data_IF_849164326124
#
_entry.id   IF_849164326124
#
_cell.length_a   1.000
_cell.length_b   1.000
_cell.length_c   1.000
_cell.angle_alpha   90.00
_cell.angle_beta   90.00
_cell.angle_gamma   90.00
#
_symmetry.space_group_name_H-M   'P 1'
#
loop_
_entity.id
_entity.type
_entity.pdbx_description
1 polymer ?
#
# COMPACT_ATOMS: atom_id res chain seq x y z
N UNK A 1 8.78 20.47 9.17
CA UNK A 1 9.82 19.84 7.76
C UNK A 1 8.67 19.87 6.78
N UNK A 2 7.56 19.38 6.96
CA UNK A 2 7.09 18.74 6.21
C UNK A 2 6.17 19.77 5.25
N UNK A 3 6.39 20.95 5.61
CA UNK A 3 6.05 22.67 4.89
C UNK A 3 6.25 22.73 3.63
N UNK A 4 7.61 22.09 2.93
CA UNK A 4 7.93 22.50 1.89
C UNK A 4 7.28 21.72 0.80
N UNK A 5 7.26 20.07 1.61
CA UNK A 5 6.26 19.11 0.66
C UNK A 5 4.41 19.71 0.29
N UNK A 6 3.81 19.87 1.24
CA UNK A 6 2.86 20.37 1.31
C UNK A 6 2.67 21.67 0.92
N UNK A 7 3.83 22.61 0.52
CA UNK A 7 3.23 23.69 -0.09
C UNK A 7 3.38 23.49 -1.61
N UNK A 8 4.72 22.24 -2.07
CA UNK A 8 4.36 21.95 -3.39
C UNK A 8 3.43 20.90 -3.87
N UNK A 9 2.85 20.50 -2.80
CA UNK A 9 1.82 19.66 -3.36
C UNK A 9 0.40 20.92 -3.43
N UNK A 10 0.60 22.31 -2.64
CA UNK A 10 -0.56 22.72 -2.88
C UNK A 10 -0.64 23.86 -4.05
N UNK A 11 0.80 23.96 -4.61
CA UNK A 11 0.79 24.58 -5.99
C UNK A 11 0.42 23.79 -7.02
N UNK A 12 0.94 22.36 -7.10
CA UNK A 12 0.33 21.69 -8.34
C UNK A 12 -0.96 21.28 -8.07
N UNK A 13 -1.71 21.60 -7.10
CA UNK A 13 -3.08 21.88 -7.04
C UNK A 13 -4.37 22.88 -7.39
N UNK A 14 -3.05 24.19 -7.16
CA UNK A 14 -3.78 25.55 -7.59
C UNK A 14 -3.41 25.40 -9.17
N UNK A 15 -2.15 25.06 -9.52
CA UNK A 15 -2.16 24.62 -11.30
C UNK A 15 -3.11 24.04 -11.86
N UNK A 16 -3.07 22.87 -11.33
CA UNK A 16 -4.82 21.65 -11.80
C UNK A 16 -5.82 22.56 -11.71
N UNK A 17 -5.96 23.12 -10.96
CA UNK A 17 -7.29 23.70 -10.72
C UNK A 17 -7.45 24.77 -11.83
N UNK A 18 -6.87 25.87 -12.13
CA UNK A 18 -6.40 26.96 -13.16
C UNK A 18 -6.85 25.96 -14.53
N UNK A 19 -5.55 25.38 -14.53
CA UNK A 19 -5.97 24.18 -16.00
C UNK A 19 -6.86 23.27 -16.08
N UNK A 20 -7.29 23.22 -15.10
CA UNK A 20 -8.88 22.46 -15.15
C UNK A 20 -10.10 23.03 -15.36
N UNK A 21 -9.94 24.76 -14.90
CA UNK A 21 -11.18 25.76 -15.51
C UNK A 21 -10.94 26.25 -16.83
N UNK A 22 -9.85 26.31 -17.42
CA UNK A 22 -9.06 26.48 -18.61
C UNK A 22 -10.02 25.52 -19.19
N UNK A 23 -9.65 24.56 -18.89
CA UNK A 23 -9.92 22.86 -19.82
C UNK A 23 -11.31 22.44 -19.67
N UNK A 24 -12.23 23.28 -18.71
CA UNK A 24 -13.57 23.48 -19.09
C UNK A 24 -14.02 23.80 -20.11
N UNK A 25 -13.63 24.87 -21.12
CA UNK A 25 -14.23 25.19 -22.27
C UNK A 25 -13.70 24.87 -23.33
N UNK A 26 -12.52 23.96 -23.44
CA UNK A 26 -11.92 23.36 -24.83
C UNK A 26 -11.47 21.79 -24.50
N UNK A 27 -11.42 21.62 -23.59
CA UNK A 27 -10.58 20.02 -23.34
C UNK A 27 -11.74 19.02 -23.31
N UNK A 28 -10.83 17.79 -23.50
CA UNK A 28 -12.12 16.39 -24.06
C UNK A 28 -12.51 16.16 -21.98
N UNK A 29 -13.22 15.41 -22.05
CA UNK A 29 -13.91 14.48 -21.07
C UNK A 29 -12.85 13.95 -20.49
N UNK A 30 -11.68 12.91 -20.89
CA UNK A 30 -10.75 12.26 -20.50
C UNK A 30 -9.53 13.62 -19.70
N UNK A 31 -9.21 14.66 -20.17
CA UNK A 31 -8.74 15.77 -19.37
C UNK A 31 -9.22 15.92 -18.49
N UNK A 32 -10.69 16.42 -18.48
CA UNK A 32 -10.97 16.71 -17.17
C UNK A 32 -11.37 15.81 -16.42
N UNK A 33 -11.66 14.49 -16.24
CA UNK A 33 -11.42 13.25 -15.48
C UNK A 33 -9.93 13.69 -14.99
N UNK A 34 -8.91 13.76 -15.43
CA UNK A 34 -7.45 13.72 -15.21
C UNK A 34 -7.09 14.56 -14.55
N UNK A 35 -7.50 15.85 -14.51
CA UNK A 35 -7.71 16.85 -14.38
C UNK A 35 -8.67 17.23 -12.39
N UNK A 36 -9.65 16.70 -12.74
CA UNK A 36 -10.70 16.53 -11.57
C UNK A 36 -10.08 15.49 -10.20
N UNK A 37 -9.12 13.99 -10.64
CA UNK A 37 -8.61 13.71 -10.21
C UNK A 37 -7.18 14.15 -9.18
N UNK A 38 -6.65 15.04 -9.65
CA UNK A 38 -5.75 15.56 -9.22
C UNK A 38 -5.75 17.01 -8.36
N UNK A 39 -7.25 17.49 -8.16
CA UNK A 39 -7.46 18.32 -7.81
C UNK A 39 -8.34 17.53 -6.04
N UNK A 40 -8.91 16.70 -5.89
CA UNK A 40 -9.31 15.91 -4.95
C UNK A 40 -8.02 16.16 -3.46
N UNK A 41 -9.10 16.63 -2.67
CA UNK A 41 -8.29 17.13 -1.34
C UNK A 41 -9.50 16.53 -0.28
N UNK A 42 -8.68 15.29 0.87
CA UNK A 42 -9.55 15.47 1.76
C UNK A 42 -9.71 16.52 2.49
N UNK A 43 -11.13 16.48 3.06
CA UNK A 43 -11.43 17.84 4.00
C UNK A 43 -11.69 17.20 5.19
N UNK A 44 -12.11 18.16 6.53
CA UNK A 44 -12.24 17.53 7.24
C UNK A 44 -13.56 17.18 8.00
N UNK A 45 -14.44 17.72 7.48
CA UNK A 45 -15.67 16.67 6.99
C UNK A 45 -15.77 15.27 6.86
N UNK A 46 -14.90 14.83 5.87
CA UNK A 46 -14.73 13.64 5.35
C UNK A 46 -13.94 12.87 6.21
N UNK A 47 -13.54 13.21 7.26
CA UNK A 47 -12.58 12.83 8.60
C UNK A 47 -13.86 12.47 9.52
N UNK A 48 -14.45 13.52 9.62
CA UNK A 48 -15.61 12.98 10.90
C UNK A 48 -17.04 12.33 10.32
N UNK A 49 -17.32 12.15 9.24
CA UNK A 49 -18.29 11.26 8.72
C UNK A 49 -17.94 9.96 8.53
N UNK A 50 -16.19 10.01 8.41
CA UNK A 50 -15.62 8.61 8.13
C UNK A 50 -15.55 8.50 9.96
N UNK A 51 -15.26 8.62 10.78
CA UNK A 51 -15.22 8.49 12.35
C UNK A 51 -16.85 8.09 12.68
N UNK A 52 -17.08 9.29 11.81
CA UNK A 52 -18.83 8.46 12.80
C UNK A 52 -19.30 7.67 12.61
N UNK A 53 -19.00 6.68 10.63
CA UNK A 53 -19.64 6.02 10.01
C UNK A 53 -18.84 4.79 10.87
N UNK A 54 -17.31 4.54 11.10
CA UNK A 54 -15.91 3.61 11.49
C UNK A 54 -16.89 3.67 13.33
N UNK A 55 -17.74 4.36 13.95
CA UNK A 55 -18.44 4.46 15.28
C UNK A 55 -19.24 3.70 14.95
N UNK A 56 -20.25 3.91 14.19
CA UNK A 56 -21.56 3.17 14.05
C UNK A 56 -21.59 1.78 13.56
N UNK A 57 -20.62 1.51 12.67
CA UNK A 57 -20.17 0.26 12.21
C UNK A 57 -19.42 -0.62 13.31
N UNK A 58 -18.78 0.02 14.91
CA UNK A 58 -18.39 -0.56 15.66
C UNK A 58 -16.92 -0.34 15.61
N UNK A 59 -15.73 -0.18 14.70
CA UNK A 59 -14.74 -0.51 14.28
C UNK A 59 -14.24 0.75 15.19
N UNK A 60 -12.81 0.05 15.88
CA UNK A 60 -12.48 1.15 16.64
C UNK A 60 -11.42 1.91 15.71
N UNK A 61 -11.23 3.30 16.05
CA UNK A 61 -9.90 4.22 15.36
C UNK A 61 -9.63 5.03 16.18
N UNK A 62 -8.37 5.62 15.73
CA UNK A 62 -7.76 6.70 16.10
C UNK A 62 -7.14 7.57 16.24
N UNK A 63 -6.57 8.19 16.52
CA UNK A 63 -6.28 10.14 16.39
C UNK A 63 -5.21 10.05 16.56
N UNK A 64 -3.86 9.78 15.18
CA UNK A 64 -2.33 10.29 15.61
C UNK A 64 -2.10 11.61 15.92
N UNK A 65 -1.11 11.95 16.76
CA UNK A 65 -0.32 13.37 17.30
C UNK A 65 0.06 13.66 15.88
N UNK A 66 0.31 12.92 15.21
CA UNK A 66 1.23 13.61 13.94
C UNK A 66 0.76 12.84 12.67
N UNK A 67 1.93 11.73 12.44
CA UNK A 67 1.67 10.70 10.90
C UNK A 67 1.10 9.98 11.30
N UNK A 68 0.35 9.37 10.36
CA UNK A 68 -0.72 8.15 10.90
C UNK A 68 0.15 6.68 9.94
N UNK A 69 1.16 7.05 9.73
CA UNK A 69 2.14 5.57 9.22
C UNK A 69 2.71 5.48 10.52
N UNK A 70 3.70 6.39 10.74
CA UNK A 70 3.84 6.42 12.51
C UNK A 70 3.47 5.66 13.71
N UNK A 71 1.93 6.03 14.00
CA UNK A 71 1.06 5.82 14.83
C UNK A 71 0.90 4.05 14.44
N UNK A 72 0.25 3.72 13.33
CA UNK A 72 0.32 2.59 12.85
C UNK A 72 1.89 1.64 12.81
N UNK A 73 2.97 2.35 13.00
CA UNK A 73 4.54 1.31 13.39
C UNK A 73 4.83 1.05 14.50
N UNK A 74 3.84 2.11 15.68
CA UNK A 74 4.17 2.35 16.75
C UNK A 74 3.30 0.74 17.46
N UNK A 75 1.76 1.12 17.12
CA UNK A 75 0.84 0.08 16.92
C UNK A 75 1.33 -1.04 17.50
N UNK A 76 2.12 -1.41 15.52
CA UNK A 76 2.74 -2.89 15.50
C UNK A 76 4.00 -3.27 16.35
N UNK A 77 4.75 -2.73 16.66
CA UNK A 77 5.69 -3.05 16.89
C UNK A 77 5.26 -2.95 19.00
N UNK A 78 4.71 -2.45 19.44
CA UNK A 78 4.16 -2.97 20.40
C UNK A 78 3.25 -4.00 20.34
N UNK A 79 3.08 -4.84 19.52
CA UNK A 79 2.39 -6.07 18.99
C UNK A 79 0.73 -5.72 19.71
N UNK A 80 0.35 -4.41 19.36
CA UNK A 80 -1.28 -4.60 19.50
C UNK A 80 -1.76 -5.03 18.17
N UNK A 81 -0.91 -4.88 16.76
CA UNK A 81 -1.54 -5.01 16.00
C UNK A 81 -0.55 -5.98 15.22
N UNK A 82 -1.13 -7.12 14.33
CA UNK A 82 -0.12 -7.42 13.49
C UNK A 82 0.48 -6.69 12.56
N UNK A 83 0.73 -5.90 11.60
CA UNK A 83 1.16 -5.18 11.06
C UNK A 83 0.01 -3.91 10.33
N UNK A 84 0.40 -2.82 9.69
CA UNK A 84 0.11 -1.93 9.29
C UNK A 84 -0.37 -1.82 7.60
N UNK A 85 -1.78 -1.49 7.69
CA UNK A 85 -2.01 -1.44 6.25
C UNK A 85 -2.02 -0.10 5.57
N UNK A 86 -1.06 -0.28 4.94
CA UNK A 86 -1.05 1.36 3.99
C UNK A 86 0.02 0.88 2.42
N UNK A 87 -0.16 1.73 1.61
CA UNK A 87 0.48 2.14 0.34
C UNK A 87 1.50 3.06 0.46
N UNK A 88 1.77 3.90 1.68
CA UNK A 88 3.31 3.97 2.05
C UNK A 88 4.37 3.53 2.90
N UNK A 89 5.12 3.53 2.04
CA UNK A 89 6.70 2.92 2.30
C UNK A 89 6.95 3.30 3.43
N UNK A 90 7.17 4.81 3.70
CA UNK A 90 7.39 5.41 4.98
C UNK A 90 7.03 4.81 6.23
N UNK A 91 6.54 4.11 6.30
CA UNK A 91 5.79 3.13 7.04
C UNK A 91 6.50 1.94 7.85
N UNK A 92 7.35 1.61 6.98
CA UNK A 92 8.86 0.74 7.34
C UNK A 92 9.83 1.68 7.50
N UNK A 93 10.07 2.71 7.43
CA UNK A 93 11.17 4.08 7.69
C UNK A 93 10.56 4.07 9.25
N UNK A 94 9.74 4.08 9.46
CA UNK A 94 9.08 4.12 10.85
C UNK A 94 8.92 3.02 11.84
N UNK A 95 9.40 2.41 11.04
CA UNK A 95 9.97 0.88 11.94
C UNK A 95 8.72 -0.18 12.34
N UNK A 96 7.48 -0.29 11.04
CA UNK A 96 7.00 -1.20 11.37
C UNK A 96 7.67 -2.77 11.05
N UNK A 97 7.19 -3.45 11.82
CA UNK A 97 7.95 -4.69 11.35
C UNK A 97 6.81 -5.57 10.24
N UNK A 98 5.76 -5.38 10.03
CA UNK A 98 5.22 -6.18 9.03
C UNK A 98 4.36 -4.66 8.71
N UNK A 99 4.26 -4.60 7.08
CA UNK A 99 3.58 -3.48 6.08
C UNK A 99 2.73 -4.51 4.68
N UNK A 100 1.10 -4.42 5.24
CA UNK A 100 0.14 -4.62 4.02
C UNK A 100 -0.16 -3.91 2.95
N UNK A 101 0.42 -4.29 1.37
CA UNK A 101 -0.24 -3.38 0.74
C UNK A 101 -1.27 -4.02 0.49
N UNK A 102 -2.00 -3.28 -0.72
CA UNK A 102 -3.67 -3.37 -1.22
C UNK A 102 -4.69 -4.10 -0.47
N UNK A 103 -3.98 -3.65 0.79
CA UNK A 103 -4.83 -4.09 1.75
C UNK A 103 -6.76 -3.53 1.49
N UNK A 104 -6.38 -2.25 1.21
CA UNK A 104 -7.63 -1.54 1.15
C UNK A 104 -8.34 -1.20 -0.22
N UNK A 105 -7.47 -1.95 -1.41
CA UNK A 105 -8.13 -2.18 -2.53
C UNK A 105 -9.20 -2.82 -2.79
N UNK A 106 -10.08 -2.19 -3.88
CA UNK A 106 -11.49 -3.14 -4.03
C UNK A 106 -11.11 -4.32 -4.52
N UNK A 107 -12.41 -5.45 -3.61
CA UNK A 107 -12.16 -6.77 -3.97
C UNK A 107 -12.19 -7.15 -5.58
N UNK A 108 -12.38 -6.44 -6.57
CA UNK A 108 -13.24 -6.10 -7.91
C UNK A 108 -11.51 -5.98 -8.69
N UNK A 109 -10.74 -5.18 -7.90
CA UNK A 109 -9.11 -5.28 -8.31
C UNK A 109 -8.56 -6.92 -8.55
N UNK A 110 -8.86 -7.79 -7.51
CA UNK A 110 -8.10 -9.12 -7.66
C UNK A 110 -6.63 -9.15 -7.48
N UNK A 111 -6.09 -7.94 -6.74
CA UNK A 111 -4.81 -8.06 -6.49
C UNK A 111 -4.60 -8.68 -4.96
N UNK A 112 -3.93 -9.38 -4.84
CA UNK A 112 -3.36 -9.77 -3.76
C UNK A 112 -2.57 -9.10 -2.81
N UNK A 113 -3.06 -9.41 -1.21
CA UNK A 113 -2.47 -8.70 -0.52
C UNK A 113 -0.50 -8.67 -0.55
N UNK A 114 0.30 -7.69 -0.51
CA UNK A 114 1.75 -7.92 -0.73
C UNK A 114 2.14 -7.61 0.64
N UNK A 115 3.08 -8.02 1.17
CA UNK A 115 3.34 -8.55 2.65
C UNK A 115 4.66 -7.94 2.50
N UNK A 116 5.35 -7.12 3.37
CA UNK A 116 6.86 -6.33 3.70
C UNK A 116 6.71 -6.65 4.40
N UNK A 117 8.37 -7.59 5.34
CA UNK A 117 8.38 -7.83 6.64
C UNK A 117 9.86 -7.30 6.73
N UNK A 118 9.82 -6.08 7.70
CA UNK A 118 11.37 -5.58 7.39
C UNK A 118 12.36 -6.12 7.75
N UNK A 119 12.44 -7.41 9.05
CA UNK A 119 13.28 -7.87 9.69
C UNK A 119 14.24 -8.27 7.64
N UNK A 120 13.63 -9.12 7.17
CA UNK A 120 13.64 -9.52 5.64
C UNK A 120 14.37 -8.51 4.84
N UNK A 121 13.72 -7.19 4.98
CA UNK A 121 14.40 -5.94 4.21
C UNK A 121 15.80 -5.64 5.02
N UNK A 122 15.81 -5.60 6.04
CA UNK A 122 17.31 -5.48 7.03
C UNK A 122 17.97 -6.26 6.54
N UNK A 123 17.68 -7.27 6.59
CA UNK A 123 18.78 -9.07 6.38
C UNK A 123 18.61 -8.64 4.94
N UNK A 124 18.01 -8.45 4.41
CA UNK A 124 18.32 -8.47 2.69
C UNK A 124 19.08 -7.34 2.07
N UNK A 125 19.15 -6.13 2.71
CA UNK A 125 19.87 -5.17 2.50
C UNK A 125 21.59 -5.09 3.03
N UNK A 126 21.21 -5.71 4.21
CA UNK A 126 22.36 -5.63 5.22
C UNK A 126 22.53 -4.38 5.95
N UNK A 127 21.48 -3.98 6.52
CA UNK A 127 21.32 -2.89 7.40
C UNK A 127 20.60 -2.82 8.49
N UNK A 128 21.63 -2.01 9.43
CA UNK A 128 20.87 -2.18 10.29
C UNK A 128 19.04 -0.84 10.61
N UNK A 129 18.74 -0.74 11.76
CA UNK A 129 17.93 -0.14 11.41
C UNK A 129 17.97 1.70 10.91
N UNK A 130 19.15 1.83 11.37
CA UNK A 130 19.56 3.44 11.57
C UNK A 130 20.25 3.76 10.29
N UNK A 131 20.84 2.74 9.94
CA UNK A 131 21.20 2.93 8.47
C UNK A 131 20.10 2.85 7.47
N UNK A 132 19.48 2.07 7.87
CA UNK A 132 18.12 2.02 6.90
C UNK A 132 17.15 3.14 6.83
N UNK A 133 17.31 3.81 7.97
CA UNK A 133 16.55 5.11 7.76
C UNK A 133 17.18 5.93 7.41
N UNK A 134 18.69 5.81 7.22
CA UNK A 134 19.34 6.98 6.34
C UNK A 134 19.47 6.65 4.99
N UNK A 135 19.20 5.53 4.95
CA UNK A 135 19.50 5.29 3.81
C UNK A 135 18.10 5.69 2.75
N UNK A 136 17.17 5.35 3.70
CA UNK A 136 15.64 6.53 3.11
C UNK A 136 15.77 7.80 2.85
N UNK A 137 16.26 8.37 3.64
CA UNK A 137 16.45 10.01 3.51
C UNK A 137 17.46 10.41 2.19
N UNK A 138 18.53 9.32 2.44
CA UNK A 138 19.12 9.63 1.06
C UNK A 138 18.21 9.40 -0.10
N UNK A 139 16.92 8.04 -0.51
CA UNK A 139 16.33 8.06 -1.32
C UNK A 139 15.50 9.28 -1.71
N UNK A 140 15.17 10.09 -0.76
CA UNK A 140 14.32 11.18 -0.62
C UNK A 140 13.10 10.57 -0.06
N UNK A 141 12.60 11.42 0.95
CA UNK A 141 11.50 11.16 1.56
C UNK A 141 10.50 12.52 1.70
N UNK A 142 9.47 12.63 2.19
CA UNK A 142 8.96 13.80 2.57
C UNK A 142 9.21 14.83 3.62
N UNK A 143 10.37 15.01 4.29
CA UNK A 143 10.80 15.76 5.56
C UNK A 143 12.10 16.58 5.03
N UNK A 144 12.62 16.01 3.94
CA UNK A 144 13.83 16.94 3.53
C UNK A 144 14.31 16.71 1.92
N UNK A 145 14.21 17.67 0.99
CA UNK A 145 14.69 17.63 -0.42
C UNK A 145 15.82 17.03 -0.74
N UNK A 146 15.34 15.83 -1.47
CA UNK A 146 16.36 14.72 -2.19
C UNK A 146 17.60 15.41 -2.59
N UNK A 147 18.69 14.84 -2.35
CA UNK A 147 19.93 15.17 -3.19
C UNK A 147 19.79 14.81 -4.69
N UNK A 148 20.38 15.43 -5.22
CA UNK A 148 20.17 15.33 -6.76
C UNK A 148 21.76 14.70 -7.05
N UNK A 149 20.98 13.31 -7.91
CA UNK A 149 22.38 12.37 -8.80
C UNK A 149 22.56 11.36 -7.77
N UNK A 150 21.62 11.07 -6.58
CA UNK A 150 21.84 10.40 -5.58
C UNK A 150 20.49 9.39 -5.40
N UNK A 151 20.52 8.42 -5.97
CA UNK A 151 19.11 7.51 -6.46
C UNK A 151 18.95 5.96 -5.50
N UNK A 152 18.40 5.27 -4.98
CA UNK A 152 18.25 4.36 -4.25
C UNK A 152 19.51 3.42 -4.50
N UNK A 153 20.10 3.27 -6.22
CA UNK A 153 21.24 2.44 -5.88
C UNK A 153 22.13 3.10 -5.29
N UNK A 154 22.74 3.76 -5.52
CA UNK A 154 23.78 5.08 -5.40
C UNK A 154 23.64 5.05 -3.47
N UNK A 155 22.63 5.61 -3.65
CA UNK A 155 22.59 5.53 -1.90
C UNK A 155 22.94 4.34 -1.22
N UNK A 156 22.25 3.27 -1.21
CA UNK A 156 22.79 2.16 -0.86
C UNK A 156 23.85 2.03 -0.67
N UNK A 157 24.55 2.07 -1.87
CA UNK A 157 25.96 2.19 -2.10
C UNK A 157 26.75 3.11 -1.20
N UNK A 158 26.54 4.11 -0.70
CA UNK A 158 27.19 5.21 0.05
C UNK A 158 26.92 4.79 1.35
N UNK A 159 25.66 4.15 1.62
CA UNK A 159 25.43 4.10 3.25
C UNK A 159 26.59 2.43 3.47
N UNK A 160 26.43 1.39 2.84
CA UNK A 160 27.24 0.53 2.99
C UNK A 160 28.78 0.99 3.14
N UNK A 161 29.33 1.86 2.18
CA UNK A 161 30.77 2.06 2.21
C UNK A 161 31.44 3.08 3.17
N UNK A 162 29.83 4.03 3.64
CA UNK A 162 30.74 5.05 4.47
C UNK A 162 30.34 4.69 6.15
N UNK A 163 28.68 3.85 6.04
CA UNK A 163 28.54 3.65 7.14
C UNK A 163 27.30 4.29 7.90
N UNK A 164 28.07 6.04 7.93
CA UNK A 164 26.60 6.98 8.22
C UNK A 164 26.36 7.82 7.28
N UNK A 165 25.31 8.80 7.08
CA UNK A 165 24.82 9.45 6.81
C UNK A 165 25.86 10.88 6.50
N UNK A 166 26.29 11.23 7.70
CA UNK A 166 27.83 12.10 8.25
C UNK A 166 28.79 11.90 6.96
N UNK A 167 29.18 10.35 7.39
CA UNK A 167 30.16 10.08 6.50
C UNK A 167 29.76 10.66 4.88
N UNK A 168 28.75 9.99 4.50
CA UNK A 168 28.27 9.97 2.82
C UNK A 168 28.06 11.31 2.88
N UNK A 169 28.02 12.21 3.37
CA UNK A 169 27.77 13.78 3.57
C UNK A 169 29.41 14.75 3.25
N UNK A 170 30.22 14.08 3.70
CA UNK A 170 31.52 14.45 4.11
C UNK A 170 32.08 14.16 2.81
N UNK A 171 32.14 12.90 2.71
CA UNK A 171 32.75 12.00 1.30
C UNK A 171 31.84 13.20 -0.16
N UNK A 172 30.88 13.46 -0.41
CA UNK A 172 30.03 13.77 -1.42
C UNK A 172 30.53 15.48 -1.39
N UNK A 173 30.77 16.10 -0.25
CA UNK A 173 31.57 17.55 -0.02
C UNK A 173 33.05 17.78 -0.69
N UNK A 174 33.78 16.44 0.01
CA UNK A 174 35.17 16.69 -0.48
C UNK A 174 35.45 16.39 -1.86
N UNK A 175 34.21 15.38 -2.81
CA UNK A 175 34.45 14.98 -4.17
C UNK A 175 33.67 16.44 -4.80
N UNK A 176 33.11 16.99 -4.17
CA UNK A 176 32.75 18.72 -4.77
C UNK A 176 33.81 19.41 -5.09
N UNK A 177 34.35 19.81 -3.70
CA UNK A 177 35.56 20.65 -3.70
C UNK A 177 36.70 20.14 -4.68
N UNK A 178 37.18 18.73 -4.73
CA UNK A 178 38.00 18.28 -5.94
C UNK A 178 37.46 18.76 -7.70
N UNK A 179 36.23 18.90 -7.96
CA UNK A 179 35.71 19.39 -9.04
C UNK A 179 35.37 20.44 -9.33
N UNK A 180 36.26 21.48 -9.36
CA UNK A 180 36.14 23.05 -9.79
C UNK A 180 35.94 23.87 -11.02
N UNK A 181 35.54 22.33 -12.70
CA UNK A 181 35.33 22.71 -13.23
C UNK A 181 34.09 22.46 -13.90
N UNK A 182 32.60 21.83 -13.48
CA UNK A 182 31.79 21.45 -14.48
C UNK A 182 30.44 21.90 -13.74
N UNK A 183 30.14 23.44 -14.17
CA UNK A 183 29.11 24.01 -14.09
C UNK A 183 27.15 22.90 -13.65
N UNK A 184 27.29 21.96 -13.20
CA UNK A 184 25.56 21.40 -13.54
C UNK A 184 25.73 20.46 -12.07
N UNK A 185 26.86 20.44 -11.32
CA UNK A 185 26.39 19.58 -10.06
C UNK A 185 26.05 20.60 -9.12
N UNK A 186 24.84 20.65 -8.70
CA UNK A 186 24.44 21.64 -7.34
C UNK A 186 24.91 21.13 -6.07
N UNK A 187 25.19 22.04 -6.04
CA UNK A 187 26.08 21.14 -3.82
C UNK A 187 24.99 21.20 -3.47
N UNK A 188 25.86 19.91 -2.48
CA UNK A 188 24.49 19.90 -1.16
C UNK A 188 24.32 21.18 -0.24
N UNK A 189 22.53 21.08 -0.41
CA UNK A 189 22.87 22.74 0.44
C UNK A 189 23.51 22.66 1.91
N UNK A 190 24.38 23.69 2.35
CA UNK A 190 24.82 23.87 3.63
C UNK A 190 23.93 23.70 4.90
N UNK A 191 22.41 23.80 4.66
CA UNK A 191 21.19 24.27 5.37
C UNK A 191 20.31 22.69 5.18
N UNK A 192 21.34 21.29 5.09
CA UNK A 192 20.47 20.81 4.55
C UNK A 192 20.10 19.68 5.78
N UNK A 193 18.52 19.66 6.43
CA UNK A 193 18.48 19.03 7.68
C UNK A 193 17.56 17.90 7.95
N UNK A 194 19.20 16.94 7.40
CA UNK A 194 18.79 15.46 7.61
C UNK A 194 18.85 15.19 9.16
N UNK A 195 19.69 15.30 10.10
CA UNK A 195 19.54 15.44 11.30
C UNK A 195 17.88 15.58 11.82
N UNK A 196 17.10 16.25 11.29
CA UNK A 196 15.96 16.52 12.58
C UNK A 196 14.72 15.51 11.45
N UNK A 197 15.06 15.56 10.42
CA UNK A 197 14.32 14.00 9.59
C UNK A 197 14.87 12.25 10.08
N UNK A 198 16.23 12.47 10.45
CA UNK A 198 16.12 11.49 11.38
C UNK A 198 15.95 10.87 12.03
N UNK A 199 16.16 12.36 13.59
CA UNK A 199 15.06 12.20 14.45
C UNK A 199 13.93 11.94 14.53
N UNK A 200 12.91 12.53 13.40
CA UNK A 200 11.68 12.36 13.41
C UNK A 200 11.42 10.80 12.83
N UNK A 201 12.26 10.24 12.31
CA UNK A 201 12.07 9.19 12.10
C UNK A 201 12.29 7.65 12.85
N UNK A 202 13.33 8.39 13.84
CA UNK A 202 13.97 7.78 15.02
C UNK A 202 12.76 8.03 16.45
N UNK A 203 11.80 8.86 16.07
CA UNK A 203 11.34 9.22 17.71
C UNK A 203 10.23 9.94 17.36
N UNK A 204 9.35 9.53 16.22
CA UNK A 204 7.81 10.03 16.09
C UNK A 204 6.80 10.16 17.01
N UNK A 205 6.14 11.62 16.92
CA UNK A 205 5.25 11.66 18.16
C UNK A 205 4.17 11.21 18.04
N UNK A 206 3.69 9.95 18.67
CA UNK A 206 3.19 8.85 18.55
C UNK A 206 2.49 8.73 20.10
N UNK A 207 1.36 7.80 19.98
CA UNK A 207 0.31 7.54 21.41
C UNK A 207 0.92 5.92 21.85
N UNK A 208 2.24 5.80 22.60
CA UNK A 208 2.09 4.51 22.84
C UNK A 208 1.32 3.45 22.77
N UNK A 209 1.52 2.34 22.50
CA UNK A 209 0.73 1.28 22.51
C UNK A 209 0.07 0.48 23.41
N UNK A 210 0.56 0.63 24.44
CA UNK A 210 -0.20 0.07 25.50
C UNK A 210 -0.99 1.43 26.42
N UNK A 211 -0.98 2.71 25.98
CA UNK A 211 -1.83 3.79 26.11
C UNK A 211 -2.98 3.56 25.44
N UNK A 212 -3.06 3.04 24.12
CA UNK A 212 -4.38 3.13 23.05
C UNK A 212 -5.13 1.27 23.45
N UNK A 213 -6.38 1.66 23.36
CA UNK A 213 -7.79 0.45 23.68
C UNK A 213 -8.00 0.34 22.51
N UNK A 214 -7.81 -0.96 21.68
CA UNK A 214 -9.25 -0.79 20.53
C UNK A 214 -10.08 -2.14 21.15
N UNK A 215 -11.33 -1.82 20.73
CA UNK A 215 -12.18 -2.53 21.34
C UNK A 215 -13.21 -2.80 19.96
N UNK A 216 -13.20 -3.84 19.63
CA UNK A 216 -14.59 -3.68 18.44
C UNK A 216 -15.73 -3.91 19.00
N UNK A 217 -17.01 -3.28 18.35
CA UNK A 217 -18.18 -3.13 19.23
C UNK A 217 -19.38 -3.63 18.62
N UNK A 218 -19.99 -4.12 18.69
CA UNK A 218 -21.59 -4.40 17.81
C UNK A 218 -22.10 -3.15 17.18
N UNK A 219 -22.47 -3.50 16.13
CA UNK A 219 -22.22 -2.28 14.88
C UNK A 219 -24.10 -2.25 15.10
N UNK A 220 -24.18 -0.75 15.14
CA UNK A 220 -25.08 -0.28 15.58
C UNK A 220 -26.29 0.36 14.10
N UNK A 221 -27.21 -0.63 13.80
CA UNK A 221 -28.27 -0.56 12.70
C UNK A 221 -28.96 0.59 12.48
N UNK A 222 -29.60 1.03 13.55
CA UNK A 222 -30.38 2.47 13.46
C UNK A 222 -29.95 3.69 13.31
N UNK A 223 -28.92 3.69 13.65
CA UNK A 223 -27.41 4.73 13.58
C UNK A 223 -27.22 4.83 11.83
N UNK A 224 -26.79 3.08 11.72
CA UNK A 224 -26.36 3.27 10.02
C UNK A 224 -27.58 3.71 9.27
N UNK A 225 -28.40 3.36 9.54
CA UNK A 225 -29.70 3.52 8.51
C UNK A 225 -30.22 5.04 8.81
N UNK A 226 -30.11 5.79 9.54
CA UNK A 226 -30.25 6.95 9.86
C UNK A 226 -29.29 7.94 9.42
N UNK A 227 -28.15 7.69 9.00
CA UNK A 227 -26.86 8.48 8.47
C UNK A 227 -26.91 8.28 7.11
N UNK A 228 -26.74 7.00 6.51
CA UNK A 228 -26.66 6.33 5.34
C UNK A 228 -27.78 6.88 4.64
N UNK A 229 -28.75 6.18 4.89
CA UNK A 229 -29.95 6.13 4.48
C UNK A 229 -30.27 7.52 4.33
N UNK A 230 -31.02 8.17 5.12
CA UNK A 230 -31.54 9.53 5.28
C UNK A 230 -30.95 10.54 5.40
N UNK A 231 -29.83 10.91 5.78
CA UNK A 231 -28.87 12.03 5.49
C UNK A 231 -27.69 11.71 4.12
N UNK A 232 -27.45 10.37 3.96
CA UNK A 232 -26.67 10.50 3.08
C UNK A 232 -27.24 9.90 1.44
N UNK A 233 -28.64 9.47 1.66
CA UNK A 233 -29.23 8.85 0.43
C UNK A 233 -28.75 7.87 -0.01
N UNK A 234 -28.11 7.03 0.48
CA UNK A 234 -27.30 5.38 0.10
C UNK A 234 -28.92 4.71 -0.04
N UNK A 235 -29.20 3.36 -0.71
CA UNK A 235 -30.32 2.53 -1.24
C UNK A 235 -30.32 1.50 0.80
N UNK A 236 -31.57 1.76 1.29
CA UNK A 236 -31.53 1.21 2.77
C UNK A 236 -31.74 -0.51 2.13
N UNK A 237 -32.09 -0.98 1.24
CA UNK A 237 -31.72 -2.38 1.11
C UNK A 237 -30.15 -3.05 0.74
N UNK A 238 -29.58 -2.10 0.12
CA UNK A 238 -28.01 -2.28 0.02
C UNK A 238 -27.28 -1.93 1.80
N UNK A 239 -27.64 -1.07 2.75
CA UNK A 239 -26.95 -1.30 3.99
C UNK A 239 -27.19 -2.06 4.61
N UNK A 240 -28.67 -2.02 4.58
CA UNK A 240 -29.02 -3.57 5.51
C UNK A 240 -28.41 -4.79 4.90
N UNK A 241 -28.52 -5.21 4.01
CA UNK A 241 -27.54 -6.52 3.06
C UNK A 241 -26.07 -6.44 3.86
N UNK A 242 -25.52 -4.68 3.72
CA UNK A 242 -24.24 -4.51 4.02
C UNK A 242 -24.13 -4.94 5.52
N UNK A 243 -25.07 -4.25 6.70
CA UNK A 243 -24.42 -4.53 8.03
C UNK A 243 -24.91 -5.96 8.40
N UNK A 244 -25.52 -6.70 7.54
CA UNK A 244 -25.72 -8.40 8.06
C UNK A 244 -24.61 -8.55 7.95
N UNK A 245 -23.79 -8.82 6.68
CA UNK A 245 -22.52 -9.09 6.69
C UNK A 245 -21.71 -9.08 7.57
N UNK A 246 -21.56 -7.34 8.11
CA UNK A 246 -20.78 -7.18 9.24
C UNK A 246 -20.59 -7.98 10.45
N UNK A 247 -22.44 -8.26 10.90
CA UNK A 247 -22.71 -8.68 12.04
C UNK A 247 -22.60 -10.10 12.15
N UNK A 248 -22.10 -10.82 10.74
CA UNK A 248 -21.60 -12.24 10.52
C UNK A 248 -20.61 -12.24 10.86
N UNK A 249 -19.34 -11.20 10.48
CA UNK A 249 -17.93 -11.17 10.57
C UNK A 249 -17.73 -11.53 12.21
N UNK A 250 -18.73 -10.11 12.83
CA UNK A 250 -18.66 -10.42 14.39
C UNK A 250 -18.96 -11.79 15.28
N UNK A 251 -19.93 -11.95 15.01
CA UNK A 251 -20.81 -13.55 15.51
C UNK A 251 -19.20 -14.66 15.06
N UNK A 252 -18.99 -14.72 14.16
CA UNK A 252 -17.81 -15.84 13.86
C UNK A 252 -16.45 -15.23 14.92
N UNK A 253 -16.94 -16.43 16.21
CA UNK A 253 -15.88 -16.24 17.23
C UNK A 253 -13.89 -16.62 16.45
N UNK A 254 -13.65 -15.55 17.54
CA UNK A 254 -11.89 -15.42 17.13
C UNK A 254 -11.40 -16.76 17.02
N UNK A 255 -12.08 -17.92 17.68
CA UNK A 255 -11.46 -19.32 17.91
C UNK A 255 -11.73 -19.94 16.26
N UNK A 256 -10.83 -19.48 15.96
CA UNK A 256 -11.08 -20.20 14.14
C UNK A 256 -10.65 -21.86 14.65
N UNK A 257 -10.91 -22.87 13.93
CA UNK A 257 -10.43 -24.26 14.17
C UNK A 257 -8.95 -23.80 13.32
N UNK A 258 -8.08 -24.68 13.56
CA UNK A 258 -6.64 -24.92 12.71
C UNK A 258 -6.89 -25.09 11.35
N UNK A 259 -7.62 -26.15 11.12
CA UNK A 259 -8.06 -25.68 9.47
C UNK A 259 -8.51 -24.88 9.03
N UNK A 260 -8.94 -23.37 10.01
CA UNK A 260 -9.26 -22.33 9.28
C UNK A 260 -8.23 -21.60 8.98
N UNK A 261 -7.08 -22.03 9.27
CA UNK A 261 -5.73 -21.08 9.55
C UNK A 261 -4.98 -21.51 8.08
N UNK A 262 -5.28 -22.55 8.05
CA UNK A 262 -4.22 -23.64 6.90
C UNK A 262 -5.14 -23.90 5.45
N UNK A 263 -5.06 -23.43 4.52
CA UNK A 263 -5.48 -23.98 3.18
C UNK A 263 -5.43 -25.23 3.47
N UNK A 264 -6.07 -26.24 3.28
CA UNK A 264 -5.86 -27.49 2.92
C UNK A 264 -5.01 -27.89 1.75
N UNK A 265 -3.94 -28.48 1.77
CA UNK A 265 -3.07 -28.45 0.39
C UNK A 265 -3.80 -29.41 -0.31
N UNK A 266 -4.37 -29.58 -1.38
CA UNK A 266 -5.11 -30.34 -2.23
C UNK A 266 -3.89 -31.20 -3.42
N UNK A 267 -2.61 -31.64 -2.81
CA UNK A 267 -1.79 -32.48 -3.14
C UNK A 267 -1.81 -33.60 -3.76
N UNK A 268 -3.64 -33.78 -3.96
CA UNK A 268 -4.11 -35.88 -4.02
C UNK A 268 -4.91 -36.00 -4.72
N UNK A 269 -4.81 -34.52 -5.98
CA UNK A 269 -5.51 -34.58 -7.28
C UNK A 269 -4.74 -34.81 -8.14
N UNK A 270 -3.16 -34.84 -8.38
CA UNK A 270 -2.54 -35.96 -9.56
C UNK A 270 -1.89 -36.97 -9.22
N UNK A 271 -2.52 -38.01 -8.51
CA UNK A 271 -2.28 -39.43 -8.74
C UNK A 271 -3.94 -40.55 -9.11
N UNK A 272 -4.66 -39.55 -8.91
CA UNK A 272 -6.27 -40.55 -9.15
C UNK A 272 -6.83 -40.28 -10.43
N UNK A 273 -5.87 -39.41 -11.65
CA UNK A 273 -5.99 -39.55 -12.56
C UNK A 273 -5.47 -40.26 -13.22
N UNK A 274 -4.11 -41.40 -12.77
CA UNK A 274 -3.19 -42.14 -13.39
C UNK A 274 -3.89 -43.76 -13.03
N UNK A 275 -5.13 -43.79 -12.38
CA UNK A 275 -5.66 -44.85 -12.42
C UNK A 275 -7.48 -45.23 -13.22
N UNK A 276 -7.25 -44.11 -14.18
CA UNK A 276 -9.00 -43.87 -14.74
C UNK A 276 -8.52 -44.44 -16.50
N UNK A 277 -6.99 -43.59 -16.81
CA UNK A 277 -7.10 -43.64 -18.49
C UNK A 277 -6.43 -44.98 -18.65
N UNK A 278 -6.18 -46.33 -17.61
CA UNK A 278 -5.83 -47.71 -18.05
C UNK A 278 -6.59 -48.71 -18.35
N UNK A 279 -8.11 -48.36 -18.26
CA UNK A 279 -8.83 -49.22 -18.48
C UNK A 279 -9.68 -48.94 -19.77
N UNK A 280 -9.33 -48.26 -20.39
CA UNK A 280 -10.01 -48.15 -21.68
C UNK A 280 -9.20 -47.96 -22.89
N UNK A 281 -8.04 -48.63 -22.60
CA UNK A 281 -7.06 -49.07 -24.05
C UNK A 281 -6.75 -50.23 -24.10
N UNK A 282 -7.63 -51.19 -24.11
CA UNK A 282 -7.72 -52.63 -24.08
C UNK A 282 -9.02 -53.04 -24.74
N UNK A 283 -9.59 -52.54 -25.91
CA UNK A 283 -10.28 -52.73 -26.90
C UNK A 283 -10.25 -52.16 -27.89
N UNK A 284 -9.70 -51.80 -28.98
CA UNK A 284 -9.93 -51.66 -29.98
C UNK A 284 -8.40 -51.65 -31.34
N UNK A 285 -8.67 -53.06 -31.50
CA UNK A 285 -7.17 -53.18 -32.38
C UNK A 285 -7.78 -54.27 -33.57
N UNK A 286 -8.68 -54.09 -34.71
CA UNK A 286 -8.70 -54.85 -35.20
C UNK A 286 -9.47 -53.72 -36.37
N UNK A 287 -8.96 -53.19 -37.34
CA UNK A 287 -9.34 -53.89 -38.79
C UNK A 287 -8.73 -52.54 -39.73
N UNK A 288 -8.10 -53.18 -40.46
CA UNK A 288 -7.11 -52.49 -42.09
C UNK A 288 -7.68 -51.94 -42.56
N UNK A 289 -7.91 -50.81 -43.20
CA UNK A 289 -7.57 -50.30 -43.89
C UNK A 289 -7.89 -50.66 -45.29
N UNK A 290 -8.74 -49.97 -46.40
CA UNK A 290 -9.21 -50.51 -47.76
C UNK A 290 -9.89 -48.85 -48.18
N UNK A 291 -9.58 -49.04 -49.31
CA UNK A 291 -9.96 -47.76 -50.34
C UNK A 291 -9.65 -46.18 -50.31
N UNK A 292 -8.95 -46.14 -51.05
CA UNK A 292 -9.04 -44.65 -52.46
C UNK A 292 -9.96 -45.08 -53.54
N UNK A 293 -10.32 -43.75 -53.96
CA UNK A 293 -11.07 -43.54 -55.39
C UNK A 293 -12.45 -44.25 -55.58
N UNK A 294 -13.30 -43.17 -55.80
CA UNK A 294 -13.93 -42.75 -57.33
C UNK A 294 -14.94 -42.14 -57.12
N UNK A 295 -15.44 -41.09 -57.78
CA UNK A 295 -16.16 -40.40 -58.45
C UNK A 295 -17.34 -39.32 -57.68
N UNK A 296 -18.04 -38.56 -57.76
CA UNK A 296 -17.69 -37.66 -59.11
C UNK A 296 -19.24 -38.36 -60.12
N UNK A 297 -20.49 -37.97 -59.50
CA UNK A 297 -21.34 -38.04 -60.57
C UNK A 297 -22.79 -37.60 -60.14
N UNK A 298 -23.50 -36.55 -60.66
CA UNK A 298 -24.71 -35.71 -60.39
C UNK A 298 -25.50 -35.66 -59.33
N UNK A 299 -26.48 -34.60 -59.01
CA UNK A 299 -27.43 -33.88 -59.43
C UNK A 299 -28.46 -34.72 -58.91
N UNK A 300 -29.71 -34.47 -58.12
CA UNK A 300 -30.80 -34.30 -58.24
C UNK A 300 -31.59 -33.31 -56.81
#
# INVERSE_FOLDING_TARGET
MKAGVLAKRLERRTEAKEEGEEAKETGTVEELDKLSRRTVKVTKEHNEECRKLLTLMGIPWVVAPSEAEAQCAELCRGGLVYGAGSEDMDTLTFGSPVLLRHLTFSEARKLPIHTVNLEKVLTGLELTMDQFIEFCILCGCDYVDPLRGIAAKTALKLIKEFDTLENVINHLRDKESSKASSSSAKSIPDDWPWEEAKELFKKPDVLKADEVKLEWKKPDLDGLIEFLVKQKGFEEERIKKGVMKLESGFNKKQQSRLDGFFVKDNQNNAEDNSKKSNKNKKTSGKDSNNKKRKLDNKQK
#
